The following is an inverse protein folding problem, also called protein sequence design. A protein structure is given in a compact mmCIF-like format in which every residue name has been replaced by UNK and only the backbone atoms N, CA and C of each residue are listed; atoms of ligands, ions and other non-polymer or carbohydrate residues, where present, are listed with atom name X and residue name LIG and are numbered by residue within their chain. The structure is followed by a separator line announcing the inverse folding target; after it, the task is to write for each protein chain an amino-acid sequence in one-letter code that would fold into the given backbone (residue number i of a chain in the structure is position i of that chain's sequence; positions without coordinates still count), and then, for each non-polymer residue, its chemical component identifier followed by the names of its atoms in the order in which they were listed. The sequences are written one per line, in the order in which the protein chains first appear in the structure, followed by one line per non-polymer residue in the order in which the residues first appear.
data_IF_204484338391
#
_entry.id   IF_204484338391
#
_cell.length_a   1.000
_cell.length_b   1.000
_cell.length_c   1.000
_cell.angle_alpha   90.00
_cell.angle_beta   90.00
_cell.angle_gamma   90.00
#
_symmetry.space_group_name_H-M   'P 1'
#
loop_
_entity.id
_entity.type
_entity.pdbx_description
1 polymer ?
#
# COMPACT_ATOMS: atom_id res chain seq x y z
N UNK A 1 4.33 5.85 -11.35
CA UNK A 1 3.65 7.49 -10.26
C UNK A 1 2.92 6.52 -9.55
N UNK A 2 3.13 6.57 -8.01
CA UNK A 2 1.99 5.76 -6.91
C UNK A 2 2.05 6.81 -5.62
N UNK A 3 0.82 6.00 -4.81
CA UNK A 3 0.79 7.22 -3.80
C UNK A 3 0.88 6.26 -3.01
N UNK A 4 1.27 5.75 -1.38
CA UNK A 4 0.76 5.74 0.01
C UNK A 4 -0.66 6.58 0.78
N UNK A 5 -1.73 6.37 1.39
CA UNK A 5 -2.54 7.09 1.41
C UNK A 5 -3.23 6.12 3.03
N UNK A 6 -2.88 6.83 3.78
CA UNK A 6 -2.98 6.77 4.96
C UNK A 6 -4.23 7.78 5.77
N UNK A 7 -5.40 7.33 6.80
CA UNK A 7 -6.22 7.95 7.31
C UNK A 7 -5.56 8.39 8.47
N UNK A 8 -6.32 9.02 9.73
CA UNK A 8 -5.75 9.52 11.11
C UNK A 8 -6.11 8.22 12.01
N UNK A 9 -6.90 6.96 11.72
CA UNK A 9 -6.61 6.25 12.42
C UNK A 9 -6.12 4.69 11.25
N UNK A 10 -4.88 3.87 11.98
CA UNK A 10 -4.49 2.76 11.43
C UNK A 10 -5.46 1.76 10.80
N UNK A 11 -6.71 1.77 10.62
CA UNK A 11 -7.61 1.22 9.71
C UNK A 11 -8.20 1.20 8.87
N UNK A 12 -7.21 2.55 8.15
CA UNK A 12 -7.44 2.53 6.57
C UNK A 12 -6.11 3.06 6.06
N UNK A 13 -5.99 2.64 5.10
CA UNK A 13 -4.62 2.75 4.27
C UNK A 13 -4.86 1.71 2.77
N UNK A 14 -4.26 2.32 1.66
CA UNK A 14 -4.31 1.86 0.27
C UNK A 14 -3.17 2.55 -0.23
N UNK A 15 -2.57 1.91 -1.30
CA UNK A 15 -1.65 1.73 -2.35
C UNK A 15 -2.22 1.95 -3.51
N UNK A 16 -1.85 3.20 -4.01
CA UNK A 16 -2.71 3.90 -5.46
C UNK A 16 -1.35 3.79 -6.42
N UNK A 17 -1.81 3.36 -7.40
CA UNK A 17 -1.17 3.56 -8.54
C UNK A 17 -1.50 3.98 -9.83
N UNK A 18 -1.14 4.27 -11.01
CA UNK A 18 -1.73 4.98 -12.18
C UNK A 18 -1.22 4.04 -13.49
N UNK A 19 -1.08 3.07 -12.49
CA UNK A 19 -0.52 2.35 -13.67
C UNK A 19 -1.43 0.22 -12.91
N UNK A 20 -1.75 -0.37 -13.87
CA UNK A 20 -2.50 -1.12 -13.51
C UNK A 20 -1.94 -2.58 -13.13
N UNK A 21 -0.21 -2.41 -13.24
CA UNK A 21 0.53 -3.36 -12.54
C UNK A 21 1.89 -2.13 -12.14
N UNK A 22 2.26 -2.96 -10.86
CA UNK A 22 3.59 -1.97 -10.06
C UNK A 22 4.15 -2.71 -10.14
N UNK A 23 5.47 -2.20 -9.98
CA UNK A 23 6.71 -3.29 -9.90
C UNK A 23 6.99 -3.85 -8.34
N UNK A 24 7.19 -4.79 -8.06
CA UNK A 24 7.30 -6.21 -6.70
C UNK A 24 7.92 -4.78 -5.64
N UNK A 25 9.00 -4.58 -6.10
CA UNK A 25 9.90 -3.67 -4.99
C UNK A 25 9.38 -2.58 -4.81
N UNK A 26 8.77 -2.13 -5.61
CA UNK A 26 7.74 -0.41 -5.50
C UNK A 26 6.88 -1.26 -4.49
N UNK A 27 6.16 -2.18 -4.42
CA UNK A 27 5.28 -2.67 -3.26
C UNK A 27 5.36 -2.58 -2.39
N UNK A 28 6.71 -3.23 -2.10
CA UNK A 28 7.36 -4.25 -1.10
C UNK A 28 7.77 -2.97 0.20
N UNK A 29 8.74 -1.90 -0.94
CA UNK A 29 9.16 -0.61 -0.23
C UNK A 29 7.73 0.27 0.56
N UNK A 30 6.56 0.07 -0.15
CA UNK A 30 5.75 1.12 0.48
C UNK A 30 5.15 0.01 1.44
N UNK A 31 4.96 -0.83 1.57
CA UNK A 31 4.15 -1.79 2.58
C UNK A 31 5.05 -1.84 3.36
N UNK A 32 6.45 -2.01 3.61
CA UNK A 32 7.48 -1.61 4.73
C UNK A 32 6.99 -0.29 5.48
N UNK A 33 7.10 0.65 4.79
CA UNK A 33 6.99 2.13 4.80
C UNK A 33 5.57 1.83 5.77
N UNK A 34 4.39 1.30 5.44
CA UNK A 34 3.15 1.36 6.10
C UNK A 34 3.29 1.16 7.78
N UNK A 35 4.63 -0.21 7.29
CA UNK A 35 4.21 -1.18 8.90
C UNK A 35 5.19 0.04 9.71
N UNK A 36 6.07 0.70 9.06
CA UNK A 36 7.07 1.37 10.04
C UNK A 36 6.05 2.98 10.72
N UNK A 37 5.17 3.07 10.09
CA UNK A 37 4.20 4.08 10.48
C UNK A 37 2.71 3.48 11.11
N UNK A 38 3.21 2.28 11.99
CA UNK A 38 2.45 1.57 12.56
C UNK A 38 1.12 1.14 11.96
N UNK A 39 1.09 0.75 10.92
CA UNK A 39 0.02 -0.04 9.95
C UNK A 39 0.04 -1.41 10.14
N UNK A 40 -0.82 -2.41 10.42
CA UNK A 40 -1.13 -3.58 10.69
C UNK A 40 -1.36 -3.68 8.93
N UNK A 41 0.11 -4.35 8.35
CA UNK A 41 -0.09 -4.59 7.46
C UNK A 41 -0.79 -5.98 7.07
N UNK A 42 -0.88 -6.99 7.90
CA UNK A 42 -1.70 -7.91 7.65
C UNK A 42 -3.28 -7.97 7.37
N UNK A 43 -3.63 -6.95 7.12
CA UNK A 43 -4.66 -6.81 6.45
C UNK A 43 -4.59 -6.09 5.28
N UNK A 44 -3.77 -5.86 4.45
CA UNK A 44 -3.60 -5.34 3.40
C UNK A 44 -4.12 -6.44 2.49
N UNK A 45 -4.91 -5.98 1.92
CA UNK A 45 -5.57 -7.21 0.41
C UNK A 45 -4.86 -6.62 -1.10
N UNK A 46 -4.59 -6.87 -1.82
CA UNK A 46 -4.05 -7.30 -2.97
C UNK A 46 -4.98 -7.17 -4.38
N UNK A 47 -5.88 -6.14 -4.65
CA UNK A 47 -6.53 -6.24 -6.11
C UNK A 47 -5.81 -6.58 -6.82
N UNK A 48 -6.31 -7.52 -7.85
CA UNK A 48 -5.80 -7.54 -8.94
C UNK A 48 -6.45 -7.17 -10.46
N UNK A 49 -6.29 -6.31 -10.62
CA UNK A 49 -6.55 -5.40 -11.97
C UNK A 49 -6.21 -6.29 -13.35
N UNK A 50 -7.75 -6.56 -14.27
CA UNK A 50 -7.63 -7.18 -15.67
C UNK A 50 -6.96 -6.02 -16.71
#
# INVERSE_FOLDING_TARGET
QWALVGSKSENFLWILSRTSKMDPAVYNNLVNKAKDSGYDISRLEKVIHK
#
